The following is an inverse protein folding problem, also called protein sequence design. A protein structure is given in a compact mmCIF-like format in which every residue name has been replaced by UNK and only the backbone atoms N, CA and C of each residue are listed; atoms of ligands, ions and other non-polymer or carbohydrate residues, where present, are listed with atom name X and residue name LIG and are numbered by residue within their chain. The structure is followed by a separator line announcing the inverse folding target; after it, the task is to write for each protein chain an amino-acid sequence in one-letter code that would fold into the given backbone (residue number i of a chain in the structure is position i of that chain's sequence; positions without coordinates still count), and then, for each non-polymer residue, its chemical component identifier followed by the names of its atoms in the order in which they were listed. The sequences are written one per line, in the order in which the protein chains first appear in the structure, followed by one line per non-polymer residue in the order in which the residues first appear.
data_IF_109757997880
#
_entry.id   IF_109757997880
#
_cell.length_a   1.000
_cell.length_b   1.000
_cell.length_c   1.000
_cell.angle_alpha   90.00
_cell.angle_beta   90.00
_cell.angle_gamma   90.00
#
_symmetry.space_group_name_H-M   'P 1'
#
loop_
_entity.id
_entity.type
_entity.pdbx_description
1 polymer ?
#
# COMPACT_ATOMS: atom_id res chain seq x y z
N UNK A 1 32.97 49.04 -18.47
CA UNK A 1 32.91 48.11 -17.24
C UNK A 1 31.65 47.24 -17.59
N UNK A 2 32.18 45.64 -17.77
CA UNK A 2 31.14 44.39 -17.44
C UNK A 2 30.59 44.21 -16.57
N UNK A 3 29.81 43.97 -16.54
CA UNK A 3 28.94 43.57 -15.22
C UNK A 3 28.38 42.06 -15.12
N UNK A 4 29.04 40.58 -14.50
CA UNK A 4 28.79 39.85 -14.47
C UNK A 4 27.49 39.75 -13.76
N UNK A 5 26.32 39.23 -14.02
CA UNK A 5 24.71 39.07 -13.08
C UNK A 5 25.69 36.91 -12.98
N UNK A 6 25.84 36.54 -11.95
CA UNK A 6 25.55 35.60 -11.56
C UNK A 6 24.28 35.07 -10.82
N UNK A 7 23.85 34.50 -11.88
CA UNK A 7 22.72 33.77 -10.88
C UNK A 7 22.54 32.49 -10.51
N UNK A 8 22.54 32.58 -9.19
CA UNK A 8 22.52 31.33 -7.82
C UNK A 8 21.01 30.39 -8.21
N UNK A 9 21.64 29.74 -9.61
CA UNK A 9 20.39 28.17 -9.06
C UNK A 9 20.21 28.09 -8.01
N UNK A 10 19.46 28.06 -7.23
CA UNK A 10 19.17 27.15 -5.95
C UNK A 10 18.22 26.17 -6.56
N UNK A 11 18.64 25.00 -6.46
CA UNK A 11 18.37 23.27 -6.47
C UNK A 11 17.80 23.19 -5.49
N UNK A 12 16.11 23.92 -5.44
CA UNK A 12 15.14 22.54 -4.25
C UNK A 12 15.11 21.45 -4.48
N UNK A 13 16.39 20.70 -3.75
CA UNK A 13 16.06 19.28 -3.71
C UNK A 13 14.61 18.99 -3.24
N UNK A 14 13.70 18.56 -4.24
CA UNK A 14 12.26 17.62 -3.33
C UNK A 14 12.72 17.03 -2.89
N UNK A 15 13.03 16.48 -1.96
CA UNK A 15 13.06 14.75 -1.48
C UNK A 15 11.41 14.37 -1.73
N UNK A 16 11.29 13.68 -2.60
CA UNK A 16 10.21 12.74 -2.31
C UNK A 16 10.28 11.60 -1.58
N UNK A 17 9.76 11.80 -0.40
CA UNK A 17 9.66 10.93 0.57
C UNK A 17 8.16 10.48 0.41
N UNK A 18 8.06 9.09 0.77
CA UNK A 18 7.23 8.51 0.06
C UNK A 18 6.34 7.79 1.45
N UNK A 19 6.09 6.92 1.75
CA UNK A 19 5.02 6.67 2.79
C UNK A 19 5.43 7.93 3.83
N UNK A 20 6.11 8.58 4.02
CA UNK A 20 6.93 9.20 5.15
C UNK A 20 5.63 10.76 4.45
N UNK A 21 4.14 11.08 4.46
CA UNK A 21 3.80 12.57 4.21
C UNK A 21 3.05 13.04 5.55
N UNK A 22 2.77 14.07 5.12
CA UNK A 22 2.22 14.95 6.14
C UNK A 22 0.49 15.36 6.10
N UNK A 23 0.16 15.02 4.93
CA UNK A 23 -0.94 14.42 4.60
C UNK A 23 -1.64 13.04 3.77
N UNK A 24 -2.74 12.51 4.85
CA UNK A 24 -3.12 11.03 4.66
C UNK A 24 -4.85 11.80 4.90
N UNK A 25 -5.32 10.43 3.64
CA UNK A 25 -7.04 10.22 3.44
C UNK A 25 -7.34 8.92 3.52
N UNK A 26 -8.02 8.61 4.52
CA UNK A 26 -8.42 7.07 4.72
C UNK A 26 -9.52 6.40 4.58
N UNK A 27 -10.31 5.67 4.65
CA UNK A 27 -11.59 4.91 4.79
C UNK A 27 -11.25 3.70 5.46
N UNK A 28 -11.83 3.67 6.84
CA UNK A 28 -11.71 2.63 7.32
C UNK A 28 -12.81 1.46 6.63
N UNK A 29 -12.41 -0.01 6.21
CA UNK A 29 -13.67 -1.09 5.70
C UNK A 29 -14.23 -1.55 7.00
N UNK A 30 -15.67 -1.95 6.50
CA UNK A 30 -15.91 -2.64 8.05
C UNK A 30 -15.63 -4.24 8.07
N UNK A 31 -15.60 -4.46 9.09
CA UNK A 31 -14.73 -6.20 9.48
C UNK A 31 -16.01 -6.78 10.46
N UNK A 32 -15.83 -7.65 10.13
CA UNK A 32 -17.03 -8.81 11.10
C UNK A 32 -16.80 -8.89 12.09
N UNK A 33 -17.76 -8.61 12.90
CA UNK A 33 -17.54 -8.66 14.53
C UNK A 33 -17.40 -10.07 15.23
N UNK A 34 -18.17 -11.15 14.07
CA UNK A 34 -17.50 -12.33 14.78
C UNK A 34 -16.29 -13.12 14.10
N UNK A 35 -15.78 -12.16 13.61
CA UNK A 35 -13.82 -12.70 13.77
C UNK A 35 -12.80 -12.00 14.22
N UNK A 36 -13.65 -10.73 15.38
CA UNK A 36 -12.42 -9.69 15.78
C UNK A 36 -12.31 -8.40 14.94
N UNK A 37 -13.35 -7.45 15.13
CA UNK A 37 -13.34 -6.21 14.77
C UNK A 37 -12.24 -5.66 15.58
N UNK A 38 -11.68 -5.68 16.46
CA UNK A 38 -11.34 -4.65 17.41
C UNK A 38 -10.42 -5.22 18.91
N UNK A 39 -9.63 -3.99 19.10
CA UNK A 39 -9.62 -3.21 18.93
C UNK A 39 -9.03 -2.77 17.75
N UNK A 40 -9.42 -1.49 17.18
CA UNK A 40 -8.99 -0.75 15.85
C UNK A 40 -7.89 0.64 16.16
N UNK A 41 -6.99 0.52 15.78
CA UNK A 41 -6.01 1.57 15.98
C UNK A 41 -5.29 2.43 14.56
N UNK A 42 -4.97 3.44 14.82
CA UNK A 42 -4.22 4.24 13.75
C UNK A 42 -2.53 4.25 15.06
N UNK A 43 -1.65 4.08 14.17
CA UNK A 43 -0.42 4.27 13.94
C UNK A 43 0.68 4.70 13.73
N UNK A 44 1.13 6.01 14.43
CA UNK A 44 1.99 7.00 13.82
C UNK A 44 3.88 6.73 14.16
N UNK A 45 4.62 7.23 13.46
CA UNK A 45 6.19 7.22 13.52
C UNK A 45 6.47 8.47 13.17
N UNK A 46 7.53 8.87 13.95
CA UNK A 46 7.99 10.38 13.54
C UNK A 46 9.55 9.70 12.84
N UNK A 47 9.91 10.46 12.03
CA UNK A 47 11.36 10.83 11.70
C UNK A 47 12.23 11.03 13.12
N UNK A 48 13.35 12.00 12.46
CA UNK A 48 14.34 12.98 13.03
C UNK A 48 13.85 14.45 13.81
N UNK A 49 12.21 14.84 13.10
CA UNK A 49 11.52 15.69 13.14
C UNK A 49 10.13 15.29 14.39
N UNK A 50 10.46 16.41 14.85
CA UNK A 50 9.04 16.02 16.05
C UNK A 50 7.71 16.73 15.29
N UNK A 51 6.41 16.10 15.57
CA UNK A 51 5.12 16.35 14.90
C UNK A 51 3.95 16.54 15.58
N UNK A 52 3.02 17.67 15.25
CA UNK A 52 1.66 17.07 15.43
C UNK A 52 0.65 16.68 14.40
N UNK A 53 0.38 15.55 15.16
CA UNK A 53 -1.09 14.78 14.12
C UNK A 53 -2.42 15.05 14.39
N UNK A 54 -3.14 15.80 13.84
CA UNK A 54 -4.58 16.02 13.88
C UNK A 54 -5.25 14.84 12.98
N UNK A 55 -5.97 14.70 13.34
CA UNK A 55 -6.74 13.16 12.65
C UNK A 55 -8.53 13.68 12.89
N UNK A 56 -8.83 14.43 12.12
CA UNK A 56 -10.84 14.09 11.94
C UNK A 56 -11.08 13.46 10.50
N UNK A 57 -12.58 13.37 10.85
CA UNK A 57 -13.82 12.95 9.95
C UNK A 57 -14.33 14.28 9.44
N UNK A 58 -13.91 15.18 8.20
CA UNK A 58 -14.54 16.14 7.61
C UNK A 58 -16.03 16.63 7.25
N UNK A 59 -16.22 15.02 7.00
CA UNK A 59 -17.80 15.47 6.89
C UNK A 59 -18.41 14.77 8.13
N UNK A 60 -18.26 14.36 9.54
CA UNK A 60 -18.49 14.11 10.70
C UNK A 60 -18.63 15.04 11.83
N UNK A 61 -19.62 16.10 12.07
CA UNK A 61 -18.81 17.07 13.10
C UNK A 61 -19.16 16.19 14.45
N UNK A 62 -19.18 15.17 14.33
CA UNK A 62 -19.89 14.27 15.73
C UNK A 62 -18.52 13.55 15.97
N UNK A 63 -17.66 13.26 15.48
CA UNK A 63 -16.37 13.02 15.82
C UNK A 63 -15.64 13.93 16.11
N UNK A 64 -14.95 13.54 17.41
CA UNK A 64 -13.96 14.45 17.61
C UNK A 64 -12.52 14.21 17.26
N UNK A 65 -12.36 15.85 17.36
CA UNK A 65 -10.97 15.80 16.29
C UNK A 65 -9.63 15.55 17.51
N UNK A 66 -9.01 14.02 17.15
CA UNK A 66 -8.04 13.58 17.65
C UNK A 66 -6.38 14.66 17.74
N UNK A 67 -5.61 14.61 18.56
CA UNK A 67 -4.43 15.27 18.12
C UNK A 67 -3.56 14.50 18.76
N UNK A 68 -2.39 13.85 18.21
CA UNK A 68 -0.83 13.34 18.78
C UNK A 68 0.04 14.33 18.46
N UNK A 69 0.85 14.47 19.64
CA UNK A 69 1.96 14.91 19.31
C UNK A 69 3.08 13.63 19.66
N UNK A 70 4.09 13.94 18.68
CA UNK A 70 5.05 12.73 18.34
C UNK A 70 6.42 13.55 18.61
N UNK A 71 7.33 12.96 19.16
CA UNK A 71 8.78 13.46 19.67
C UNK A 71 9.57 12.94 18.34
N UNK A 72 10.66 13.36 18.11
CA UNK A 72 11.43 13.02 17.54
C UNK A 72 12.14 11.72 17.60
N UNK A 73 12.12 10.71 16.28
CA UNK A 73 12.60 9.25 16.74
C UNK A 73 11.30 8.44 17.88
N UNK A 74 9.82 8.66 17.20
CA UNK A 74 8.65 8.50 18.24
C UNK A 74 8.38 7.83 17.71
N UNK A 75 6.99 6.71 18.17
CA UNK A 75 5.84 6.34 17.66
C UNK A 75 4.98 6.12 19.47
N UNK A 76 3.45 6.54 18.42
CA UNK A 76 2.08 6.88 19.23
C UNK A 76 1.02 5.79 18.48
N UNK A 77 0.50 5.59 19.22
CA UNK A 77 -0.63 4.57 19.08
C UNK A 77 -2.09 5.44 19.42
N UNK A 78 -3.00 5.48 18.40
CA UNK A 78 -4.58 6.09 18.55
C UNK A 78 -5.23 5.21 18.81
N UNK A 79 -5.95 4.67 20.05
CA UNK A 79 -7.04 3.44 19.99
C UNK A 79 -8.61 4.35 19.86
N UNK A 80 -9.02 4.01 18.73
CA UNK A 80 -9.97 4.23 18.29
C UNK A 80 -11.58 3.67 18.23
N UNK A 81 -11.39 2.80 18.94
CA UNK A 81 -12.09 1.20 18.96
C UNK A 81 -13.63 1.91 20.42
N UNK A 82 -13.43 3.01 20.77
CA UNK A 82 -14.49 3.32 21.04
C UNK A 82 -15.82 4.69 19.99
N UNK A 83 -15.35 4.57 19.15
CA UNK A 83 -16.23 5.22 17.45
C UNK A 83 -15.89 4.38 16.65
N UNK A 84 -15.77 3.34 16.70
CA UNK A 84 -16.00 2.03 15.44
C UNK A 84 -17.25 2.21 14.71
N UNK A 85 -18.06 2.24 15.38
CA UNK A 85 -19.78 2.10 14.79
C UNK A 85 -19.44 3.53 13.54
N UNK A 86 -18.86 4.42 13.86
CA UNK A 86 -18.34 5.81 13.27
C UNK A 86 -17.39 5.85 12.38
N UNK A 87 -16.57 4.59 12.31
CA UNK A 87 -15.60 4.41 11.39
C UNK A 87 -15.78 3.68 10.20
N UNK A 88 -16.24 2.42 10.56
CA UNK A 88 -15.97 1.48 10.10
C UNK A 88 -17.45 1.81 8.90
N UNK A 89 -17.22 1.49 7.50
CA UNK A 89 -17.84 2.11 6.39
C UNK A 89 -19.11 1.32 6.18
N UNK A 90 -19.96 0.69 6.69
CA UNK A 90 -21.05 0.42 7.15
C UNK A 90 -22.44 0.68 7.38
N UNK A 91 -23.30 0.47 6.53
CA UNK A 91 -24.02 -0.38 5.42
C UNK A 91 -23.02 -0.15 3.77
N UNK A 92 -22.60 -1.29 3.33
CA UNK A 92 -22.15 -1.00 1.86
C UNK A 92 -22.98 -0.51 1.09
N UNK A 93 -22.90 -0.20 0.01
CA UNK A 93 -23.94 0.93 -0.55
C UNK A 93 -24.78 2.24 -0.28
N UNK A 94 -23.98 2.63 0.98
CA UNK A 94 -24.37 4.03 1.60
C UNK A 94 -23.47 5.19 1.41
N UNK A 95 -23.66 6.70 0.74
CA UNK A 95 -23.23 7.69 1.77
C UNK A 95 -23.31 7.33 2.98
N UNK A 96 -21.93 7.86 3.42
CA UNK A 96 -21.35 8.12 4.90
C UNK A 96 -20.37 8.96 4.98
N UNK A 97 -20.35 9.61 6.49
CA UNK A 97 -19.65 10.63 6.57
C UNK A 97 -18.43 10.18 7.36
N UNK A 98 -17.59 8.96 6.98
CA UNK A 98 -16.64 8.35 8.05
C UNK A 98 -15.20 8.90 7.19
N UNK A 99 -14.75 8.93 6.68
CA UNK A 99 -13.91 9.36 5.66
C UNK A 99 -12.73 9.97 6.74
N UNK A 100 -11.83 9.95 6.82
CA UNK A 100 -10.60 10.30 7.85
C UNK A 100 -9.56 11.18 6.77
N UNK A 101 -9.80 12.27 7.48
CA UNK A 101 -8.09 13.34 6.51
C UNK A 101 -7.27 13.43 8.24
N UNK A 102 -6.30 13.02 7.98
CA UNK A 102 -4.76 12.77 9.02
C UNK A 102 -3.78 13.75 8.35
N UNK A 103 -3.56 14.81 9.28
CA UNK A 103 -2.64 15.89 8.54
C UNK A 103 -1.65 16.18 9.44
N UNK A 104 -0.60 16.37 9.52
CA UNK A 104 1.18 16.24 10.49
C UNK A 104 1.65 17.73 10.09
N UNK A 105 2.20 18.08 11.26
CA UNK A 105 3.13 19.19 10.98
C UNK A 105 4.87 19.08 9.99
N UNK A 106 4.94 17.61 10.12
CA UNK A 106 6.08 17.27 9.89
C UNK A 106 6.12 15.95 9.13
N UNK A 107 6.78 15.11 8.47
CA UNK A 107 6.55 14.04 7.44
C UNK A 107 6.55 12.95 8.46
N UNK A 108 5.22 11.81 8.56
CA UNK A 108 5.40 11.04 9.41
C UNK A 108 4.83 9.58 8.57
N UNK A 109 4.88 8.06 9.48
CA UNK A 109 4.58 6.89 8.98
C UNK A 109 3.31 7.36 8.85
N UNK A 110 2.51 6.60 8.68
CA UNK A 110 1.00 6.32 9.44
C UNK A 110 0.01 4.77 8.86
N UNK A 111 -0.10 4.35 9.61
CA UNK A 111 -1.30 3.15 9.20
C UNK A 111 -2.41 2.69 10.38
N UNK A 112 -3.66 1.68 9.53
CA UNK A 112 -4.33 1.90 10.33
C UNK A 112 -4.15 -0.05 10.68
N UNK A 113 -4.65 -0.03 12.11
CA UNK A 113 -4.42 -1.48 12.33
C UNK A 113 -5.91 -1.99 13.06
N UNK A 114 -6.17 -3.41 12.64
CA UNK A 114 -6.87 -4.11 13.67
C UNK A 114 -6.37 -5.01 14.00
N UNK A 115 -6.26 -5.14 15.66
CA UNK A 115 -5.44 -5.81 16.53
C UNK A 115 -6.64 -6.71 17.51
N UNK A 116 -6.69 -7.40 17.46
CA UNK A 116 -7.86 -7.79 18.11
C UNK A 116 -7.42 -8.94 19.04
N UNK A 117 -7.47 -8.88 20.61
CA UNK A 117 -7.08 -9.67 21.56
C UNK A 117 -7.30 -11.10 21.82
N UNK A 118 -8.22 -11.79 20.85
CA UNK A 118 -8.34 -12.55 20.14
C UNK A 118 -7.39 -13.42 19.43
N UNK A 119 -7.14 -14.98 19.04
CA UNK A 119 -6.60 -15.61 18.02
C UNK A 119 -7.53 -15.63 16.81
N UNK A 120 -7.34 -14.51 16.21
CA UNK A 120 -8.36 -13.94 14.72
C UNK A 120 -7.72 -12.59 14.25
N UNK A 121 -8.45 -12.16 13.11
CA UNK A 121 -8.24 -11.43 12.28
C UNK A 121 -7.95 -10.19 12.26
N UNK A 122 -6.40 -10.03 12.42
CA UNK A 122 -5.62 -8.54 12.76
C UNK A 122 -5.01 -8.55 11.02
N UNK A 123 -5.20 -7.08 10.74
CA UNK A 123 -4.05 -6.84 9.58
C UNK A 123 -3.71 -5.43 9.57
N UNK A 124 -2.96 -4.87 9.11
CA UNK A 124 -2.52 -3.79 8.72
C UNK A 124 -2.18 -2.80 7.21
N UNK A 125 -3.00 -1.38 7.19
CA UNK A 125 -3.25 -0.94 6.03
C UNK A 125 -2.39 0.13 5.88
N UNK A 126 -1.09 -0.19 5.38
CA UNK A 126 -0.17 1.36 5.57
C UNK A 126 -1.03 2.51 4.19
N UNK A 127 -0.67 3.22 5.08
CA UNK A 127 -1.36 4.83 4.78
C UNK A 127 0.04 5.10 3.27
N UNK A 128 -0.60 5.41 2.14
CA UNK A 128 0.31 5.55 0.95
C UNK A 128 0.40 7.46 0.99
N UNK A 129 0.16 8.37 1.72
CA UNK A 129 0.40 9.80 1.88
C UNK A 129 -0.61 10.26 0.70
N UNK A 130 -0.04 11.53 -0.14
CA UNK A 130 -0.33 11.77 -1.26
C UNK A 130 -0.40 10.50 -2.75
N UNK A 131 0.49 9.66 -2.36
CA UNK A 131 0.75 8.70 -3.59
C UNK A 131 -0.77 7.84 -3.42
N UNK A 132 -1.70 7.76 -2.52
CA UNK A 132 -2.52 7.15 -2.94
C UNK A 132 -3.89 7.79 -3.19
N UNK A 133 -3.89 9.16 -3.42
CA UNK A 133 -4.23 9.50 -4.13
C UNK A 133 -4.31 10.10 -5.25
N UNK A 134 -5.95 9.66 -6.37
CA UNK A 134 -6.10 9.64 -7.86
C UNK A 134 -7.07 10.18 -8.30
N UNK A 135 -7.46 10.28 -9.32
CA UNK A 135 -8.50 9.80 -10.23
C UNK A 135 -9.24 8.33 -11.25
N UNK A 136 -8.28 7.47 -11.37
CA UNK A 136 -8.25 5.99 -11.93
C UNK A 136 -7.73 5.39 -11.12
N UNK A 137 -8.12 4.21 -11.08
CA UNK A 137 -8.09 2.93 -10.27
C UNK A 137 -8.94 1.69 -11.02
N UNK A 138 -8.12 1.00 -10.92
CA UNK A 138 -8.43 -0.87 -10.99
C UNK A 138 -8.23 -1.89 -9.60
N UNK A 139 -9.12 -2.07 -9.00
CA UNK A 139 -8.85 -2.57 -8.24
C UNK A 139 -8.51 -4.12 -8.23
N UNK A 140 -7.00 -4.26 -7.49
CA UNK A 140 -7.08 -5.86 -7.66
C UNK A 140 -7.52 -6.40 -6.42
N UNK A 141 -7.81 -7.68 -6.82
CA UNK A 141 -8.29 -8.69 -5.26
C UNK A 141 -8.13 -10.36 -5.68
N UNK A 142 -7.71 -10.58 -4.47
CA UNK A 142 -7.64 -12.31 -4.86
C UNK A 142 -8.74 -12.88 -5.22
N UNK A 143 -8.43 -14.25 -5.76
CA UNK A 143 -9.47 -15.20 -6.60
C UNK A 143 -9.10 -16.24 -6.19
N UNK A 144 -9.01 -16.60 -5.10
CA UNK A 144 -8.41 -18.23 -4.63
C UNK A 144 -8.96 -18.34 -3.12
N UNK A 145 -9.18 -17.82 -2.57
CA UNK A 145 -9.56 -18.47 -0.70
C UNK A 145 -11.11 -17.42 -0.90
N UNK A 146 -12.06 -18.63 -0.43
CA UNK A 146 -13.34 -17.86 -0.38
C UNK A 146 -13.97 -17.18 0.97
N UNK A 147 -14.26 -16.47 1.62
CA UNK A 147 -15.06 -15.54 3.09
C UNK A 147 -16.05 -16.98 3.92
N UNK A 148 -15.52 -16.47 4.75
CA UNK A 148 -16.91 -17.19 5.90
C UNK A 148 -18.33 -16.29 5.05
N UNK A 149 -19.13 -17.07 5.85
CA UNK A 149 -20.44 -16.87 5.34
C UNK A 149 -20.82 -15.72 5.85
N UNK A 150 -20.52 -14.47 6.68
CA UNK A 150 -20.90 -13.20 7.48
C UNK A 150 -19.72 -12.53 6.37
N UNK A 151 -18.88 -12.68 6.23
CA UNK A 151 -17.96 -11.64 5.66
C UNK A 151 -17.52 -11.80 4.08
N UNK A 152 -17.25 -10.45 3.45
CA UNK A 152 -16.96 -9.97 2.35
C UNK A 152 -15.84 -9.43 2.22
N UNK A 153 -15.50 -9.78 0.47
CA UNK A 153 -14.31 -8.80 -0.27
C UNK A 153 -15.20 -7.41 -0.74
N UNK A 154 -14.15 -5.86 -0.44
CA UNK A 154 -14.84 -5.16 -1.27
C UNK A 154 -13.53 -3.66 -1.58
N UNK A 155 -14.20 -3.06 -1.66
CA UNK A 155 -13.39 -1.72 -1.63
C UNK A 155 -13.85 -0.20 -1.30
N UNK A 156 -13.25 0.55 -0.36
CA UNK A 156 -14.11 1.62 -0.02
C UNK A 156 -13.49 2.87 -0.38
N UNK A 157 -14.23 3.59 -0.73
CA UNK A 157 -13.73 5.20 -1.16
C UNK A 157 -13.81 6.34 -0.51
N UNK A 158 -13.32 7.41 -0.04
CA UNK A 158 -13.16 8.79 0.51
C UNK A 158 -12.78 9.73 -0.57
N UNK A 159 -14.02 11.09 -0.75
CA UNK A 159 -13.47 11.98 -1.27
C UNK A 159 -12.73 12.67 -0.57
N UNK A 160 -11.64 13.59 -1.27
CA UNK A 160 -10.98 14.48 -1.20
C UNK A 160 -11.58 16.36 -0.72
N UNK A 161 -12.59 16.18 -1.72
CA UNK A 161 -13.34 17.46 -2.27
C UNK A 161 -14.71 17.03 -2.29
N UNK A 162 -14.80 18.74 -2.14
CA UNK A 162 -16.85 18.76 -2.15
C UNK A 162 -17.41 18.44 -3.94
N UNK A 163 -18.25 17.83 -4.45
CA UNK A 163 -18.78 17.58 -5.60
C UNK A 163 -17.98 16.77 -6.36
N UNK A 164 -17.12 15.74 -5.95
CA UNK A 164 -16.42 14.43 -6.29
C UNK A 164 -18.00 13.98 -6.89
N UNK A 165 -17.30 13.58 -8.17
CA UNK A 165 -18.51 12.39 -9.08
C UNK A 165 -17.42 11.16 -9.31
N UNK A 166 -18.22 10.12 -8.95
CA UNK A 166 -17.51 8.90 -8.97
C UNK A 166 -17.88 8.17 -10.11
N UNK A 167 -17.55 7.46 -10.86
CA UNK A 167 -18.22 6.20 -11.49
C UNK A 167 -17.31 5.03 -11.14
N UNK A 168 -18.56 4.12 -10.69
CA UNK A 168 -17.44 2.73 -10.88
C UNK A 168 -18.25 1.92 -11.52
N UNK A 169 -17.40 0.91 -11.89
CA UNK A 169 -17.18 -0.38 -12.91
C UNK A 169 -17.17 -1.43 -12.38
N UNK A 170 -18.14 -2.09 -11.61
CA UNK A 170 -17.99 -3.42 -11.04
C UNK A 170 -17.65 -4.37 -11.68
N UNK A 171 -16.93 -5.58 -11.40
CA UNK A 171 -16.71 -6.77 -12.21
C UNK A 171 -17.61 -8.02 -11.77
N UNK A 172 -17.69 -7.43 -11.06
CA UNK A 172 -18.57 -8.49 -10.25
C UNK A 172 -19.65 -8.07 -9.55
N UNK A 173 -20.91 -8.49 -9.10
CA UNK A 173 -22.25 -8.34 -8.51
C UNK A 173 -21.48 -7.79 -7.40
N UNK A 174 -22.15 -6.60 -6.99
CA UNK A 174 -21.68 -6.00 -5.14
C UNK A 174 -23.39 -5.58 -5.13
N UNK A 175 -23.48 -5.16 -3.82
CA UNK A 175 -24.56 -4.62 -3.04
C UNK A 175 -25.23 -3.66 -4.05
N UNK A 176 -26.38 -3.29 -4.41
CA UNK A 176 -27.04 -3.05 -5.16
C UNK A 176 -27.12 -2.64 -6.23
N UNK A 177 -26.01 -3.59 -6.76
CA UNK A 177 -25.52 -2.94 -8.28
C UNK A 177 -25.34 -4.68 -8.95
N UNK A 178 -25.14 -4.71 -10.43
CA UNK A 178 -25.11 -5.71 -11.06
C UNK A 178 -23.84 -5.52 -11.74
N UNK A 179 -22.90 -6.74 -12.02
CA UNK A 179 -21.56 -7.09 -12.40
C UNK A 179 -21.68 -6.16 -13.89
N UNK A 180 -20.71 -5.88 -14.04
CA UNK A 180 -20.33 -4.56 -15.66
C UNK A 180 -21.43 -3.87 -16.09
N UNK A 181 -22.00 -3.42 -15.11
CA UNK A 181 -22.88 -1.89 -15.35
C UNK A 181 -22.40 -1.10 -14.48
N UNK A 182 -21.63 0.58 -15.35
CA UNK A 182 -21.49 1.26 -14.58
C UNK A 182 -22.59 2.09 -14.18
N UNK A 183 -22.03 2.55 -12.53
CA UNK A 183 -23.32 3.39 -12.13
C UNK A 183 -22.21 4.89 -11.78
N UNK A 184 -22.99 6.05 -11.14
CA UNK A 184 -22.16 7.15 -10.54
C UNK A 184 -22.69 7.45 -9.17
N UNK A 185 -21.83 7.71 -8.57
CA UNK A 185 -22.43 8.50 -6.88
C UNK A 185 -22.00 9.74 -7.13
N UNK A 186 -21.92 10.59 -6.36
CA UNK A 186 -21.62 11.78 -5.45
C UNK A 186 -21.24 12.05 -4.18
N UNK A 187 -20.12 12.47 -4.16
CA UNK A 187 -19.35 12.33 -2.53
C UNK A 187 -18.81 13.79 -2.49
N UNK A 188 -19.65 14.45 -1.40
CA UNK A 188 -18.71 15.57 -0.28
C UNK A 188 -17.67 15.38 0.39
N UNK A 189 -16.66 16.53 0.43
CA UNK A 189 -14.98 15.96 0.87
C UNK A 189 -15.54 15.34 2.64
N UNK A 190 -14.89 14.33 2.49
CA UNK A 190 -15.21 13.16 3.69
C UNK A 190 -16.08 12.31 3.83
N UNK A 191 -16.93 12.49 2.93
CA UNK A 191 -18.03 11.55 2.42
C UNK A 191 -17.08 10.15 2.32
N UNK A 192 -18.48 8.92 2.07
CA UNK A 192 -17.15 7.77 1.69
C UNK A 192 -18.40 6.44 1.13
N UNK A 193 -17.97 5.90 0.45
CA UNK A 193 -19.10 4.66 -0.34
C UNK A 193 -18.21 3.42 -0.29
N UNK A 194 -19.04 2.21 0.21
CA UNK A 194 -18.21 0.80 0.11
C UNK A 194 -19.35 0.07 -0.67
N UNK A 195 -17.94 -0.38 -1.67
CA UNK A 195 -18.66 -1.66 -2.50
C UNK A 195 -18.34 -3.14 -2.23
N UNK A 196 -19.39 -3.87 -1.34
CA UNK A 196 -18.85 -4.91 -0.82
C UNK A 196 -19.29 -6.10 -2.25
N UNK A 197 -19.00 -7.50 -2.37
CA UNK A 197 -19.20 -8.28 -3.44
C UNK A 197 -20.86 -9.14 -2.22
N UNK A 198 -21.48 -9.28 -3.58
CA UNK A 198 -22.85 -10.19 -2.89
C UNK A 198 -22.29 -11.76 -2.72
N UNK A 199 -21.64 -11.75 -3.06
CA UNK A 199 -20.74 -13.68 -3.00
C UNK A 199 -19.81 -13.29 -1.75
N UNK A 200 -19.89 -14.26 -1.19
CA UNK A 200 -18.55 -15.45 -0.75
C UNK A 200 -17.55 -15.58 -1.33
N UNK A 201 -17.42 -16.09 -2.73
CA UNK A 201 -16.56 -17.10 -3.80
C UNK A 201 -15.42 -16.53 -3.91
N UNK A 202 -14.19 -16.93 -3.73
CA UNK A 202 -13.19 -16.47 -4.50
C UNK A 202 -13.64 -15.59 -5.29
N UNK A 203 -13.65 -16.59 -6.91
CA UNK A 203 -14.21 -15.79 -8.46
C UNK A 203 -15.01 -14.97 -8.13
N UNK A 204 -15.75 -14.81 -7.12
CA UNK A 204 -16.91 -13.66 -7.52
C UNK A 204 -16.06 -12.10 -6.55
N UNK A 205 -14.68 -12.46 -5.98
CA UNK A 205 -14.17 -11.10 -5.99
C UNK A 205 -14.29 -10.26 -7.08
N UNK A 206 -13.44 -8.85 -6.36
CA UNK A 206 -13.84 -7.18 -7.26
C UNK A 206 -12.76 -7.46 -8.27
N UNK A 207 -11.70 -8.02 -8.07
CA UNK A 207 -10.49 -8.10 -9.25
C UNK A 207 -11.04 -7.98 -10.50
N UNK A 208 -10.69 -6.44 -11.19
CA UNK A 208 -10.70 -5.48 -12.10
C UNK A 208 -11.97 -4.51 -12.07
N UNK A 209 -12.31 -4.84 -11.14
CA UNK A 209 -13.65 -3.32 -11.02
C UNK A 209 -12.87 -2.12 -11.11
N UNK A 210 -13.84 -1.28 -11.74
CA UNK A 210 -13.02 0.56 -12.59
C UNK A 210 -13.54 1.54 -11.56
N UNK A 211 -12.71 2.28 -11.17
CA UNK A 211 -13.27 3.76 -10.33
C UNK A 211 -12.50 4.91 -11.05
N UNK A 212 -13.40 6.05 -11.72
CA UNK A 212 -13.27 7.76 -12.36
C UNK A 212 -13.71 8.35 -11.41
N UNK A 213 -12.92 9.40 -11.39
CA UNK A 213 -13.63 10.57 -10.60
C UNK A 213 -12.90 11.61 -11.27
N UNK A 214 -13.52 12.88 -10.79
CA UNK A 214 -13.48 13.89 -11.61
C UNK A 214 -12.49 14.90 -10.70
N UNK A 215 -12.65 14.36 -9.37
CA UNK A 215 -11.54 15.02 -7.98
C UNK A 215 -10.54 13.82 -7.50
N UNK A 216 -9.31 14.25 -7.31
CA UNK A 216 -9.37 12.79 -6.42
C UNK A 216 -9.39 12.06 -5.21
N UNK A 217 -9.06 10.83 -4.87
CA UNK A 217 -9.98 10.18 -3.83
C UNK A 217 -9.23 9.00 -3.38
N UNK A 218 -9.31 8.56 -2.06
CA UNK A 218 -8.83 7.66 -1.93
C UNK A 218 -9.51 6.22 -1.53
N UNK A 219 -8.93 5.16 -1.54
CA UNK A 219 -9.22 3.97 -1.84
C UNK A 219 -8.55 2.90 -1.21
N UNK A 220 -9.60 1.61 0.06
CA UNK A 220 -8.98 0.72 0.92
C UNK A 220 -9.69 -0.43 -0.11
N UNK A 221 -8.79 -1.21 -0.35
CA UNK A 221 -9.21 -2.55 -0.77
C UNK A 221 -9.04 -3.01 0.84
N UNK A 222 -9.74 -4.54 0.60
CA UNK A 222 -9.85 -5.25 1.78
C UNK A 222 -11.09 -6.69 1.46
N UNK A 223 -10.10 -7.81 2.00
CA UNK A 223 -11.21 -9.04 2.10
C UNK A 223 -11.00 -9.79 3.08
N UNK A 224 -12.17 -9.91 3.62
CA UNK A 224 -12.44 -10.49 5.15
C UNK A 224 -12.65 -11.68 5.73
N UNK A 225 -12.26 -12.64 6.59
CA UNK A 225 -12.72 -13.39 6.87
C UNK A 225 -12.18 -14.75 5.70
N UNK A 226 -11.23 -14.30 5.39
CA UNK A 226 -10.81 -15.64 3.75
C UNK A 226 -10.73 -16.95 4.63
N UNK A 227 -11.04 -17.66 4.32
CA UNK A 227 -10.49 -18.83 4.83
C UNK A 227 -9.34 -19.63 4.13
N UNK A 228 -8.26 -19.67 4.68
CA UNK A 228 -7.40 -20.26 4.58
C UNK A 228 -7.10 -21.85 4.87
N UNK A 229 -7.95 -22.32 4.26
CA UNK A 229 -8.30 -23.90 3.99
C UNK A 229 -6.97 -24.74 3.11
N UNK A 230 -6.51 -24.33 1.89
CA UNK A 230 -4.98 -24.68 1.09
C UNK A 230 -3.87 -24.64 2.28
N UNK A 231 -4.02 -23.63 3.59
CA UNK A 231 -2.71 -23.59 4.55
C UNK A 231 -2.99 -23.91 5.55
N UNK A 232 -4.00 -24.28 6.02
CA UNK A 232 -4.35 -25.02 7.34
C UNK A 232 -5.98 -24.93 8.11
N UNK A 233 -6.25 -24.03 7.28
CA UNK A 233 -7.84 -23.55 7.87
C UNK A 233 -7.98 -22.37 8.90
N UNK A 234 -7.01 -21.47 8.94
CA UNK A 234 -7.22 -20.17 9.18
C UNK A 234 -8.57 -19.07 8.90
N UNK A 235 -8.87 -18.36 9.35
CA UNK A 235 -9.53 -17.23 8.23
C UNK A 235 -9.10 -15.94 9.16
N UNK A 236 -8.66 -14.98 7.92
CA UNK A 236 -8.20 -13.38 8.10
C UNK A 236 -8.88 -12.69 7.29
N UNK A 237 -8.46 -11.21 8.05
CA UNK A 237 -8.36 -10.40 7.30
C UNK A 237 -7.02 -10.02 6.49
N UNK A 238 -7.11 -9.35 5.62
CA UNK A 238 -6.56 -8.75 4.18
C UNK A 238 -7.28 -7.37 3.81
N UNK A 239 -5.99 -6.52 4.09
CA UNK A 239 -6.17 -4.86 3.04
C UNK A 239 -5.32 -4.73 3.38
N UNK A 240 -5.46 -3.10 1.86
CA UNK A 240 -4.48 -2.04 2.15
C UNK A 240 -5.15 -0.94 1.49
N UNK A 241 -3.87 0.35 1.37
CA UNK A 241 -4.99 1.12 0.69
C UNK A 241 -4.26 1.09 -0.92
N UNK A 242 -5.11 1.58 -1.50
CA UNK A 242 -4.49 1.45 -3.22
C UNK A 242 -4.03 2.75 -3.61
N UNK A 243 -3.27 2.59 -4.34
CA UNK A 243 -2.74 3.35 -5.50
C UNK A 243 -3.12 3.63 -6.32
N UNK A 244 -3.57 4.63 -7.03
CA UNK A 244 -4.13 5.06 -8.35
C UNK A 244 -2.84 4.26 -9.75
N UNK A 245 -3.33 4.50 -11.16
CA UNK A 245 -3.14 4.17 -12.07
C UNK A 245 -1.62 4.35 -12.24
N UNK A 246 -1.37 6.12 -12.22
CA UNK A 246 -0.61 6.43 -12.40
C UNK A 246 0.44 6.34 -11.95
N UNK A 247 0.66 5.63 -10.73
CA UNK A 247 1.78 5.59 -9.74
C UNK A 247 2.22 3.98 -9.64
N UNK A 248 1.90 3.28 -11.14
CA UNK A 248 1.96 1.34 -10.72
C UNK A 248 3.12 1.90 -11.56
N UNK A 249 3.82 0.36 -11.54
CA UNK A 249 5.18 -0.05 -12.74
C UNK A 249 4.75 -1.19 -13.39
N UNK A 250 5.65 -1.77 -13.99
CA UNK A 250 5.82 -2.53 -14.91
C UNK A 250 6.97 -3.83 -14.24
N UNK A 251 7.68 -3.33 -13.28
CA UNK A 251 8.39 -4.00 -12.91
C UNK A 251 8.97 -4.57 -11.47
N UNK A 252 8.70 -5.81 -10.63
CA UNK A 252 8.13 -5.81 -9.10
C UNK A 252 9.37 -7.33 -8.66
N UNK A 253 9.79 -7.49 -7.82
CA UNK A 253 10.55 -8.14 -7.17
C UNK A 253 9.49 -8.91 -5.89
N UNK A 254 9.29 -10.09 -5.67
CA UNK A 254 8.26 -10.39 -4.89
C UNK A 254 9.01 -11.72 -3.92
N UNK A 255 9.57 -11.17 -2.76
CA UNK A 255 9.95 -12.48 -1.28
C UNK A 255 8.73 -13.17 -0.99
N UNK A 256 8.70 -14.74 -1.13
CA UNK A 256 7.86 -15.59 -0.31
C UNK A 256 8.03 -15.24 1.08
N UNK A 257 6.82 -15.13 1.56
CA UNK A 257 6.56 -15.04 3.15
C UNK A 257 6.69 -16.78 3.58
N UNK A 258 5.99 -16.87 5.02
CA UNK A 258 6.42 -18.02 6.06
C UNK A 258 5.32 -18.87 5.75
N UNK A 259 4.10 -18.83 4.38
CA UNK A 259 3.04 -19.73 4.78
C UNK A 259 3.47 -21.33 4.57
N UNK A 260 2.78 -21.76 5.31
CA UNK A 260 2.87 -23.33 4.80
C UNK A 260 2.89 -24.00 3.50
N UNK A 261 2.48 -23.05 2.62
CA UNK A 261 2.51 -23.35 1.25
C UNK A 261 2.92 -22.34 0.18
N UNK A 262 2.77 -22.04 -0.88
CA UNK A 262 2.72 -21.41 -2.07
C UNK A 262 2.04 -19.72 -1.95
N UNK A 263 3.06 -18.70 -1.67
CA UNK A 263 2.06 -17.29 -1.51
C UNK A 263 1.62 -17.16 -2.62
N UNK A 264 0.54 -16.57 -3.15
CA UNK A 264 -0.17 -15.99 -4.72
C UNK A 264 -0.06 -14.54 -4.57
N UNK A 265 0.19 -14.36 -6.34
CA UNK A 265 0.90 -13.21 -6.74
C UNK A 265 -0.53 -12.24 -7.58
N UNK A 266 -1.46 -11.39 -7.54
CA UNK A 266 -2.28 -10.77 -8.07
C UNK A 266 -1.62 -9.71 -9.20
N UNK A 267 -1.25 -10.31 -10.64
CA UNK A 267 -1.07 -9.07 -11.43
C UNK A 267 -2.50 -8.57 -12.48
N UNK A 268 -2.48 -7.39 -12.33
CA UNK A 268 -3.85 -6.71 -12.79
C UNK A 268 -3.38 -5.89 -13.69
N UNK A 269 -3.73 -5.79 -15.35
CA UNK A 269 -3.83 -5.30 -16.58
C UNK A 269 -4.42 -3.85 -16.02
N UNK A 270 -3.80 -3.30 -16.43
CA UNK A 270 -4.60 -1.35 -16.50
C UNK A 270 -4.13 -0.99 -18.35
N UNK A 271 -3.62 -2.22 -19.34
CA UNK A 271 -4.16 -1.57 -20.69
C UNK A 271 -4.30 -3.02 -21.21
N UNK A 272 -4.57 -3.28 -22.46
CA UNK A 272 -4.92 -4.37 -23.36
C UNK A 272 -3.08 -4.64 -23.76
N UNK A 273 -3.35 -6.04 -24.10
CA UNK A 273 -2.34 -6.92 -24.88
C UNK A 273 -1.05 -6.59 -23.41
N UNK A 274 -1.07 -6.26 -22.15
CA UNK A 274 -0.18 -6.62 -21.01
C UNK A 274 0.22 -8.00 -21.24
N UNK A 275 1.79 -8.17 -21.81
CA UNK A 275 2.72 -8.93 -21.84
C UNK A 275 2.87 -9.37 -20.31
N UNK A 276 3.19 -10.52 -19.58
CA UNK A 276 4.23 -10.87 -18.49
C UNK A 276 5.04 -11.66 -18.88
N UNK A 277 6.11 -11.39 -18.08
CA UNK A 277 6.97 -12.31 -18.23
C UNK A 277 7.33 -12.30 -16.35
N UNK A 278 7.88 -14.31 -16.48
CA UNK A 278 8.33 -14.26 -14.91
C UNK A 278 9.58 -14.54 -15.21
N UNK A 279 10.91 -14.25 -14.41
CA UNK A 279 12.34 -14.64 -14.52
C UNK A 279 12.41 -14.35 -15.64
N UNK A 280 11.80 -13.54 -16.37
CA UNK A 280 12.13 -12.94 -17.71
C UNK A 280 11.89 -14.15 -18.97
N UNK A 281 11.41 -15.08 -18.65
CA UNK A 281 10.74 -15.94 -19.40
C UNK A 281 8.79 -15.16 -19.75
N UNK A 282 8.34 -15.03 -21.30
CA UNK A 282 6.96 -14.75 -21.12
C UNK A 282 6.01 -15.65 -20.93
N UNK A 283 5.39 -15.46 -20.26
CA UNK A 283 4.62 -16.50 -19.74
C UNK A 283 2.63 -16.01 -19.65
N UNK A 284 2.84 -14.87 -20.10
CA UNK A 284 0.90 -15.30 -20.73
C UNK A 284 1.26 -13.07 -21.31
N UNK A 285 -0.26 -12.91 -21.82
CA UNK A 285 -0.56 -11.47 -22.36
C UNK A 285 -2.29 -11.20 -22.05
N UNK A 286 -2.10 -10.43 -20.88
CA UNK A 286 -3.96 -10.12 -20.69
C UNK A 286 -4.03 -9.11 -21.10
N UNK A 287 -5.61 -8.28 -21.09
CA UNK A 287 -6.37 -7.51 -21.40
C UNK A 287 -6.58 -6.41 -20.40
N UNK A 288 -6.75 -4.95 -20.16
CA UNK A 288 -7.13 -4.15 -19.13
C UNK A 288 -8.18 -4.89 -18.04
N UNK A 289 -7.74 -5.15 -16.94
CA UNK A 289 -9.09 -5.39 -16.07
C UNK A 289 -8.93 -6.72 -15.81
N UNK A 290 -7.82 -7.87 -16.49
CA UNK A 290 -7.65 -8.82 -16.53
C UNK A 290 -6.74 -9.17 -15.22
N UNK A 291 -6.89 -10.42 -14.62
CA UNK A 291 -5.91 -10.63 -13.57
C UNK A 291 -5.14 -12.03 -14.20
N UNK A 292 -3.60 -12.11 -14.03
CA UNK A 292 -2.80 -13.19 -13.83
C UNK A 292 -2.43 -13.62 -12.76
N UNK A 293 -3.00 -14.88 -11.93
CA UNK A 293 -2.51 -15.52 -11.06
C UNK A 293 -1.32 -16.42 -10.76
N UNK A 294 0.34 -15.70 -10.25
CA UNK A 294 1.59 -16.54 -10.64
C UNK A 294 1.24 -17.09 -8.84
N UNK A 295 1.79 -18.52 -8.89
CA UNK A 295 1.60 -19.33 -7.47
C UNK A 295 3.66 -19.25 -7.46
N UNK A 296 3.85 -18.89 -5.99
CA UNK A 296 5.38 -18.43 -5.48
C UNK A 296 5.71 -19.35 -4.78
N UNK A 297 6.75 -20.57 -5.23
CA UNK A 297 7.06 -21.08 -4.35
C UNK A 297 8.59 -21.51 -3.94
N UNK A 298 9.18 -20.27 -5.00
CA UNK A 298 10.48 -20.14 -4.69
C UNK A 298 11.09 -19.07 -3.65
N UNK A 299 11.95 -17.99 -3.49
CA UNK A 299 12.10 -17.92 -2.15
C UNK A 299 12.07 -16.23 -2.59
N UNK A 300 12.19 -16.29 -4.09
CA UNK A 300 11.78 -14.39 -4.55
C UNK A 300 11.38 -15.17 -6.15
N UNK A 301 10.69 -13.97 -6.85
CA UNK A 301 10.20 -14.24 -8.47
C UNK A 301 10.71 -12.47 -8.89
N UNK A 302 10.76 -12.27 -10.05
CA UNK A 302 10.88 -11.28 -10.77
C UNK A 302 9.65 -10.91 -11.93
N UNK A 303 8.72 -10.29 -11.59
CA UNK A 303 7.63 -10.10 -12.72
C UNK A 303 8.37 -8.98 -13.21
N UNK A 304 7.90 -8.69 -15.17
CA UNK A 304 8.11 -8.11 -15.20
C UNK A 304 6.83 -7.97 -16.86
N UNK A 305 6.06 -6.71 -16.97
CA UNK A 305 5.06 -6.62 -18.11
C UNK A 305 5.56 -5.34 -18.92
N UNK A 306 4.60 -5.77 -20.18
CA UNK A 306 5.31 -5.00 -21.48
C UNK A 306 4.48 -3.21 -20.98
N UNK A 307 3.31 -3.20 -20.13
CA UNK A 307 2.47 -1.97 -19.64
C UNK A 307 2.51 -2.07 -18.21
N UNK A 308 2.45 -0.67 -17.05
CA UNK A 308 2.12 -0.92 -16.15
C UNK A 308 0.65 -1.79 -15.57
N UNK A 309 0.89 -1.86 -13.96
CA UNK A 309 0.31 -3.09 -14.13
C UNK A 309 -0.21 -2.87 -12.23
N UNK A 310 -1.22 -3.42 -11.63
CA UNK A 310 -1.07 -3.26 -9.96
C UNK A 310 -0.79 -4.54 -9.63
N UNK A 311 0.08 -5.28 -8.53
CA UNK A 311 0.35 -6.05 -8.29
C UNK A 311 0.07 -6.17 -6.81
N UNK A 312 -0.65 -7.23 -6.24
CA UNK A 312 -1.58 -8.09 -5.22
C UNK A 312 -0.17 -8.91 -4.29
N UNK A 313 -0.32 -9.16 -3.44
CA UNK A 313 0.63 -10.22 -3.13
C UNK A 313 0.39 -10.54 -1.85
N UNK A 314 -0.27 -12.14 -1.70
CA UNK A 314 -0.86 -12.29 -0.29
C UNK A 314 0.02 -13.28 -0.18
N UNK A 315 0.36 -13.40 1.21
CA UNK A 315 1.52 -13.93 1.89
C UNK A 315 1.13 -14.01 3.59
N UNK A 316 2.20 -14.34 4.31
CA UNK A 316 1.64 -14.65 5.56
C UNK A 316 2.71 -15.54 6.54
N UNK A 317 1.84 -16.39 7.26
CA UNK A 317 3.09 -17.18 8.67
C UNK A 317 2.05 -18.20 8.58
N UNK A 318 2.48 -19.21 8.66
CA UNK A 318 1.15 -20.83 8.88
C UNK A 318 0.68 -21.21 8.07
N UNK A 319 -0.63 -20.34 9.05
CA UNK A 319 -1.91 -20.57 7.96
C UNK A 319 -2.99 -19.55 7.72
N UNK A 320 -1.86 -18.57 8.09
CA UNK A 320 -2.54 -17.33 8.32
C UNK A 320 -2.20 -16.46 7.15
N UNK A 321 -3.38 -15.55 7.01
CA UNK A 321 -2.53 -15.00 5.71
C UNK A 321 -3.17 -13.31 5.64
N UNK A 322 -1.71 -13.00 4.79
CA UNK A 322 -2.09 -11.10 4.82
C UNK A 322 -2.01 -10.98 3.43
N UNK A 323 -2.09 -9.82 3.08
CA UNK A 323 -1.67 -9.40 1.56
C UNK A 323 -1.75 -7.81 2.14
N UNK A 324 -0.94 -7.45 0.68
CA UNK A 324 -0.31 -5.99 0.42
C UNK A 324 -0.74 -5.63 -0.89
N UNK A 325 -0.50 -4.32 -1.22
CA UNK A 325 -0.11 -3.70 -2.72
C UNK A 325 1.45 -3.23 -2.33
N UNK A 326 2.14 -4.01 -3.73
CA UNK A 326 3.69 -3.84 -3.88
C UNK A 326 3.86 -2.60 -5.32
N UNK A 327 4.86 -2.14 -4.26
CA UNK A 327 5.50 -1.11 -5.62
C UNK A 327 6.50 -1.28 -6.58
N UNK A 328 6.56 -1.11 -7.61
CA UNK A 328 7.43 -1.59 -8.72
C UNK A 328 8.82 -0.82 -8.21
N UNK A 329 9.81 -1.92 -8.52
CA UNK A 329 11.30 -1.27 -8.08
C UNK A 329 11.97 -0.20 -9.05
N UNK A 330 11.35 0.41 -10.12
CA UNK A 330 11.77 1.17 -10.79
C UNK A 330 10.97 2.21 -10.28
N UNK A 331 12.33 3.30 -9.95
CA UNK A 331 12.20 4.76 -9.65
C UNK A 331 11.39 4.99 -8.11
N UNK A 332 11.27 4.03 -7.67
CA UNK A 332 10.28 3.53 -5.72
C UNK A 332 11.41 3.25 -4.77
N UNK A 333 10.93 2.50 -3.31
CA UNK A 333 11.73 2.43 -2.59
C UNK A 333 12.33 3.89 -1.47
N UNK A 334 12.74 3.66 -0.57
CA UNK A 334 12.89 4.47 0.45
C UNK A 334 14.19 4.52 0.89
N UNK A 335 14.96 5.57 1.68
CA UNK A 335 16.55 5.54 2.06
C UNK A 335 16.08 5.66 3.70
N UNK A 336 14.78 5.79 4.48
CA UNK A 336 14.83 5.45 5.48
C UNK A 336 13.23 4.92 5.32
N UNK A 337 13.05 4.17 6.22
CA UNK A 337 11.42 3.39 6.87
C UNK A 337 11.18 3.31 8.46
N UNK A 338 10.56 3.83 8.92
CA UNK A 338 10.16 4.07 10.36
C UNK A 338 8.87 3.14 10.13
N UNK A 339 8.76 1.95 11.28
CA UNK A 339 7.58 1.46 11.63
C UNK A 339 7.62 1.02 13.32
N UNK A 340 6.75 -0.05 13.49
CA UNK A 340 6.37 -0.50 15.11
C UNK A 340 5.56 -1.86 14.89
N UNK A 341 6.31 -2.49 15.73
CA UNK A 341 5.97 -3.89 15.85
C UNK A 341 4.80 -4.24 17.30
N UNK A 342 3.74 -4.33 16.89
CA UNK A 342 1.76 -4.14 17.35
C UNK A 342 2.34 -5.10 18.53
N UNK A 343 2.67 -6.44 18.39
CA UNK A 343 3.00 -7.83 19.43
C UNK A 343 3.88 -8.55 19.71
N UNK A 344 4.35 -9.54 20.31
CA UNK A 344 5.21 -10.02 20.64
C UNK A 344 5.63 -11.45 20.02
N UNK A 345 4.92 -10.79 18.70
CA UNK A 345 5.00 -12.29 17.81
C UNK A 345 5.72 -12.00 16.91
N UNK A 346 5.72 -13.52 16.10
CA UNK A 346 6.71 -13.39 14.82
C UNK A 346 6.76 -11.96 14.11
N UNK A 347 8.34 -11.56 13.82
CA UNK A 347 8.50 -10.00 13.18
C UNK A 347 9.65 -10.67 12.18
N UNK A 348 8.79 -10.75 10.45
CA UNK A 348 10.21 -10.54 10.01
C UNK A 348 10.09 -9.48 9.24
N UNK A 349 11.37 -8.87 8.58
CA UNK A 349 11.91 -7.57 7.58
C UNK A 349 11.92 -8.74 6.46
N UNK A 350 11.67 -8.39 5.39
CA UNK A 350 11.43 -8.69 3.82
C UNK A 350 12.04 -7.38 3.23
N UNK A 351 13.84 -7.28 3.10
CA UNK A 351 13.93 -6.18 2.34
C UNK A 351 14.50 -6.71 0.82
N UNK A 352 14.39 -6.14 0.34
CA UNK A 352 14.83 -5.43 -1.12
C UNK A 352 15.87 -4.15 -1.28
N UNK A 353 17.24 -4.50 -1.76
CA UNK A 353 18.30 -3.54 -2.18
C UNK A 353 18.89 -3.54 -3.51
N UNK A 354 19.34 -3.01 -4.65
CA UNK A 354 19.90 -2.99 -5.27
C UNK A 354 21.52 -3.01 -5.01
N UNK A 355 22.50 -3.80 -5.54
CA UNK A 355 23.55 -4.96 -5.26
C UNK A 355 24.28 -3.57 -5.13
N UNK A 356 25.36 -3.80 -4.11
CA UNK A 356 26.35 -2.91 -3.09
C UNK A 356 25.49 -2.09 -2.18
N UNK A 357 24.51 -2.06 -2.19
CA UNK A 357 23.04 -1.17 -0.70
C UNK A 357 23.37 -2.36 0.57
N UNK A 358 23.19 -3.56 0.28
CA UNK A 358 23.57 -3.93 1.40
C UNK A 358 24.48 -3.85 2.60
N UNK A 359 25.68 -3.17 2.25
CA UNK A 359 26.63 -3.11 3.38
C UNK A 359 26.50 -1.89 4.13
N UNK A 360 25.16 -0.94 3.43
CA UNK A 360 25.01 0.27 4.33
C UNK A 360 23.76 0.46 5.11
N UNK A 361 23.56 -0.20 5.63
CA UNK A 361 22.34 -0.45 6.43
C UNK A 361 22.51 0.07 7.87
N UNK A 362 21.30 0.61 8.72
CA UNK A 362 21.48 1.04 10.47
C UNK A 362 19.93 0.73 10.81
N UNK A 363 19.77 0.17 11.71
CA UNK A 363 18.68 0.14 12.46
C UNK A 363 18.89 1.05 13.47
N UNK A 364 17.93 1.62 13.70
CA UNK A 364 17.88 2.61 15.04
C UNK A 364 19.50 3.71 15.23
N UNK A 365 20.26 3.93 14.11
CA UNK A 365 21.26 4.32 13.86
C UNK A 365 22.46 3.57 14.44
N UNK A 366 22.22 2.42 14.61
CA UNK A 366 23.24 0.94 14.81
C UNK A 366 23.59 0.38 13.39
N UNK A 367 24.92 0.26 13.04
CA UNK A 367 25.51 -0.72 12.03
C UNK A 367 25.47 -1.88 12.28
N UNK A 368 25.54 -3.18 11.48
CA UNK A 368 25.80 -4.49 11.66
C UNK A 368 24.81 -5.00 12.55
N UNK A 369 23.44 -4.89 12.59
CA UNK A 369 22.30 -5.30 13.14
C UNK A 369 21.64 -5.85 11.63
N UNK A 370 21.66 -5.51 10.90
CA UNK A 370 21.38 -6.11 9.37
C UNK A 370 22.61 -6.15 9.46
N UNK A 371 22.81 -7.60 8.98
CA UNK A 371 23.91 -8.48 8.48
C UNK A 371 23.93 -8.50 6.77
N UNK A 372 24.86 -7.54 6.45
CA UNK A 372 25.28 -8.05 5.01
C UNK A 372 25.41 -9.70 4.37
N UNK A 373 25.87 -10.06 4.98
CA UNK A 373 25.86 -11.49 4.57
C UNK A 373 24.69 -12.08 4.36
N UNK A 374 23.45 -11.80 5.55
CA UNK A 374 22.03 -12.43 5.14
C UNK A 374 21.27 -12.24 3.58
N UNK A 375 22.11 -11.44 2.96
CA UNK A 375 21.34 -10.79 1.73
C UNK A 375 21.73 -11.52 0.39
N UNK A 376 21.22 -12.42 -0.56
CA UNK A 376 21.11 -13.29 -1.45
C UNK A 376 20.86 -12.32 -2.95
N UNK A 377 21.31 -12.78 -3.61
CA UNK A 377 21.26 -12.10 -5.10
C UNK A 377 19.85 -12.91 -5.33
N UNK A 378 18.92 -11.53 -6.43
CA UNK A 378 17.52 -12.53 -7.05
C UNK A 378 17.80 -12.63 -7.97
N UNK A 379 17.46 -13.41 -8.35
CA UNK A 379 17.09 -14.70 -9.83
C UNK A 379 16.85 -13.94 -10.60
N UNK A 380 17.12 -13.70 -12.42
CA UNK A 380 16.20 -12.88 -13.36
C UNK A 380 16.77 -11.57 -13.57
N UNK A 381 17.73 -11.07 -12.49
CA UNK A 381 17.91 -9.88 -12.47
C UNK A 381 19.72 -9.54 -12.92
N UNK A 382 20.01 -10.17 -13.48
CA UNK A 382 21.72 -10.09 -13.18
C UNK A 382 22.38 -9.96 -12.63
N UNK A 383 21.88 -10.23 -11.18
CA UNK A 383 23.00 -9.56 -9.98
C UNK A 383 22.95 -8.24 -9.39
N UNK A 384 22.14 -7.17 -10.21
CA UNK A 384 21.31 -6.20 -9.67
C UNK A 384 20.39 -6.05 -8.56
N UNK A 385 20.05 -6.72 -8.14
CA UNK A 385 19.15 -6.94 -6.95
C UNK A 385 19.71 -7.75 -5.48
N UNK A 386 19.01 -7.59 -4.81
CA UNK A 386 19.63 -8.51 -3.61
C UNK A 386 18.66 -8.79 -2.42
N UNK A 387 18.24 -9.30 -1.97
CA UNK A 387 17.46 -9.33 -0.97
C UNK A 387 17.71 -10.07 1.00
N UNK A 388 16.96 -9.43 1.80
CA UNK A 388 17.29 -10.38 2.66
C UNK A 388 15.98 -10.81 3.40
N UNK A 389 15.64 -11.68 4.21
CA UNK A 389 14.58 -11.73 4.77
C UNK A 389 15.10 -12.05 6.24
N UNK A 390 14.81 -11.66 7.19
CA UNK A 390 15.23 -11.47 8.53
C UNK A 390 14.07 -11.47 9.85
N UNK A 391 14.56 -12.25 10.41
CA UNK A 391 13.72 -13.10 12.03
C UNK A 391 14.24 -11.53 12.96
N UNK A 392 13.27 -10.44 12.73
CA UNK A 392 13.85 -9.74 13.98
C UNK A 392 13.36 -9.17 14.91
N UNK A 393 12.42 -10.36 15.49
CA UNK A 393 11.49 -10.57 16.78
C UNK A 393 12.33 -10.47 18.05
N UNK A 394 14.12 -10.90 17.88
CA UNK A 394 14.72 -10.32 19.14
C UNK A 394 15.55 -9.10 19.39
N UNK A 395 15.30 -8.36 18.34
CA UNK A 395 15.63 -6.82 18.19
C UNK A 395 14.82 -5.61 18.08
N UNK A 396 13.59 -6.25 17.45
CA UNK A 396 12.38 -5.01 17.04
C UNK A 396 11.53 -4.97 18.73
N UNK A 397 12.06 -3.98 19.16
CA UNK A 397 11.12 -3.92 20.54
C UNK A 397 9.65 -3.46 20.04
N UNK A 398 8.74 -4.46 20.84
CA UNK A 398 7.18 -4.41 20.84
C UNK A 398 6.46 -2.30 21.49
N UNK A 399 6.12 -2.05 20.67
CA UNK A 399 4.95 -0.45 20.63
C UNK A 399 6.17 0.70 20.57
N UNK A 400 7.42 -0.11 20.39
CA UNK A 400 8.69 1.42 20.48
C UNK A 400 8.89 1.42 18.79
N UNK A 401 8.76 2.84 18.52
CA UNK A 401 9.38 3.42 16.83
C UNK A 401 11.22 2.62 16.71
N UNK A 402 10.75 2.26 15.60
CA UNK A 402 11.50 1.13 15.27
C UNK A 402 12.21 1.64 13.26
N UNK A 403 13.30 1.78 13.21
CA UNK A 403 13.66 2.54 11.90
C UNK A 403 14.56 1.76 11.07
N UNK A 404 14.72 1.88 10.00
CA UNK A 404 15.81 1.23 9.11
C UNK A 404 16.61 2.74 7.96
N UNK A 405 17.66 2.73 8.09
CA UNK A 405 18.08 3.66 6.80
C UNK A 405 19.08 2.81 6.26
N UNK A 406 19.07 3.57 4.96
CA UNK A 406 20.56 3.02 4.02
C UNK A 406 20.63 4.88 3.13
N UNK A 407 21.59 5.43 3.73
CA UNK A 407 22.18 6.35 3.44
C UNK A 407 22.12 6.77 1.75
N UNK A 408 22.75 5.51 1.09
CA UNK A 408 23.30 5.36 -0.37
C UNK A 408 22.38 4.93 -1.41
N UNK A 409 21.08 3.89 -0.84
CA UNK A 409 20.70 3.33 -1.91
C UNK A 409 18.96 3.47 -1.17
N UNK A 410 18.16 3.48 -1.84
CA UNK A 410 16.50 3.09 -1.89
C UNK A 410 16.63 2.02 -1.51
N UNK A 411 16.30 1.37 -0.62
CA UNK A 411 15.54 -0.29 -0.64
C UNK A 411 13.78 -0.01 -0.59
N UNK A 412 13.58 -1.33 -0.43
CA UNK A 412 11.74 -1.58 -0.04
C UNK A 412 12.08 -2.73 1.02
N UNK A 413 10.78 -2.33 1.84
CA UNK A 413 10.88 -3.06 3.35
C UNK A 413 9.60 -3.76 3.02
N UNK A 414 9.18 -4.81 2.92
CA UNK A 414 7.74 -5.98 3.38
C UNK A 414 8.00 -6.17 4.88
N UNK A 415 7.30 -6.04 5.58
CA UNK A 415 6.90 -6.81 7.13
C UNK A 415 5.58 -8.00 7.26
N UNK A 416 6.32 -8.90 7.52
CA UNK A 416 5.28 -10.02 8.14
C UNK A 416 5.68 -10.32 9.54
N UNK A 417 4.29 -10.37 10.08
CA UNK A 417 3.77 -10.11 11.77
C UNK A 417 3.04 -10.72 12.08
N UNK A 418 3.38 -11.69 13.28
CA UNK A 418 2.07 -12.69 13.10
C UNK A 418 2.86 -14.15 13.96
N UNK A 419 1.37 -14.46 14.51
CA UNK A 419 1.88 -16.33 14.70
C UNK A 419 1.00 -17.17 14.15
N UNK A 420 1.08 -18.32 13.76
CA UNK A 420 0.78 -19.47 13.10
C UNK A 420 -0.83 -20.00 13.96
N UNK A 421 -1.37 -19.30 14.71
CA UNK A 421 -2.57 -19.60 15.24
C UNK A 421 -3.23 -18.28 16.11
N UNK A 422 -2.70 -16.88 15.28
CA UNK A 422 -3.49 -15.68 16.18
C UNK A 422 -3.55 -14.55 15.04
N UNK A 423 -3.25 -14.99 13.56
CA UNK A 423 -3.41 -14.12 12.69
C UNK A 423 -2.27 -13.54 12.29
N UNK A 424 -1.94 -13.05 11.21
CA UNK A 424 -0.77 -12.41 10.10
C UNK A 424 -1.05 -10.62 9.77
N UNK A 425 -0.12 -10.00 10.02
CA UNK A 425 0.01 -8.37 9.33
C UNK A 425 1.04 -8.35 8.53
N UNK A 426 0.41 -8.28 7.12
CA UNK A 426 0.80 -8.10 6.03
C UNK A 426 1.35 -6.77 5.75
N UNK A 427 2.71 -5.96 5.46
CA UNK A 427 2.60 -4.41 5.84
C UNK A 427 3.76 -3.87 4.34
N UNK A 428 3.67 -3.49 2.93
CA UNK A 428 4.38 -2.71 2.42
C UNK A 428 5.32 -1.43 3.07
N UNK A 429 6.17 -0.90 3.70
CA UNK A 429 6.58 -0.06 4.33
C UNK A 429 7.58 0.95 3.16
N UNK A 430 7.92 0.60 2.09
CA UNK A 430 9.02 1.68 1.14
C UNK A 430 7.57 2.23 0.12
N UNK A 431 8.60 3.29 -0.49
CA UNK A 431 8.17 4.02 -1.09
C UNK A 431 7.69 3.74 -3.01
N UNK A 432 5.86 4.05 -2.70
CA UNK A 432 5.25 3.76 -3.81
C UNK A 432 5.89 5.24 -4.77
N UNK A 433 5.76 4.95 -6.29
CA UNK A 433 6.74 6.14 -6.88
C UNK A 433 6.10 7.58 -6.56
N UNK A 434 6.95 8.11 -6.49
CA UNK A 434 6.67 9.76 -6.41
C UNK A 434 6.70 10.17 -8.74
N UNK A 435 5.41 11.25 -8.59
CA UNK A 435 5.02 11.93 -9.61
C UNK A 435 5.75 11.40 -10.75
N UNK A 436 5.38 10.62 -11.74
CA UNK A 436 6.37 10.57 -13.03
C UNK A 436 6.32 11.49 -13.96
N UNK A 437 6.95 12.70 -14.13
CA UNK A 437 7.38 13.39 -14.90
C UNK A 437 7.55 12.55 -16.44
N UNK A 438 6.89 12.65 -17.01
CA UNK A 438 6.78 12.47 -18.77
C UNK A 438 6.88 13.85 -19.39
N UNK A 439 8.50 13.62 -19.19
CA UNK A 439 9.33 14.66 -20.60
C UNK A 439 8.89 15.01 -22.22
N UNK A 440 8.29 15.20 -22.62
CA UNK A 440 8.24 15.01 -24.02
C UNK A 440 9.08 16.09 -24.66
N UNK A 441 9.82 15.64 -25.21
CA UNK A 441 10.71 16.48 -26.03
C UNK A 441 10.36 16.11 -27.74
N UNK A 442 9.44 17.44 -28.13
CA UNK A 442 9.46 17.45 -29.45
C UNK A 442 10.75 17.36 -30.21
N UNK A 443 11.20 16.82 -31.12
CA UNK A 443 12.23 16.70 -31.91
C UNK A 443 12.02 17.99 -32.77
N UNK A 444 13.31 19.11 -32.25
CA UNK A 444 13.25 20.63 -32.53
C UNK A 444 14.80 20.45 -32.73
N UNK A 445 15.32 20.89 -33.79
CA UNK A 445 16.66 21.26 -34.16
C UNK A 445 16.74 22.96 -33.45
N UNK A 446 17.66 22.70 -32.70
CA UNK A 446 17.91 23.88 -32.15
C UNK A 446 19.32 24.67 -32.15
N UNK A 447 19.41 26.08 -32.55
CA UNK A 447 20.92 26.53 -32.86
C UNK A 447 21.69 26.16 -31.38
N UNK A 448 23.25 26.29 -31.50
CA UNK A 448 23.84 25.98 -30.61
C UNK A 448 23.81 27.62 -29.93
N UNK A 449 23.19 28.03 -28.31
CA UNK A 449 23.30 28.96 -27.72
C UNK A 449 21.91 29.83 -27.40
N UNK A 450 20.31 28.97 -28.21
CA UNK A 450 19.09 29.29 -28.05
C UNK A 450 18.92 28.12 -26.67
N UNK A 451 17.96 29.25 -25.59
CA UNK A 451 17.55 28.45 -25.20
C UNK A 451 16.32 26.91 -25.09
N UNK A 452 16.41 26.08 -24.87
CA UNK A 452 15.27 25.10 -24.26
C UNK A 452 14.49 25.15 -23.55
N UNK A 453 13.34 25.15 -23.68
CA UNK A 453 12.32 25.70 -22.87
C UNK A 453 11.58 24.21 -22.53
N UNK A 454 11.81 23.17 -21.59
CA UNK A 454 11.05 22.51 -20.64
C UNK A 454 9.81 22.97 -20.13
N UNK A 455 8.90 22.37 -21.13
CA UNK A 455 7.90 22.62 -20.66
C UNK A 455 7.29 20.89 -20.02
N UNK A 456 7.41 21.04 -18.39
CA UNK A 456 6.74 19.52 -17.61
C UNK A 456 4.80 19.90 -17.65
N UNK A 457 4.15 19.23 -18.16
CA UNK A 457 2.91 18.61 -18.32
C UNK A 457 2.98 17.89 -16.71
N UNK A 458 2.71 18.37 -15.38
CA UNK A 458 1.72 17.96 -14.67
C UNK A 458 0.42 16.85 -14.93
N UNK A 459 0.28 15.76 -15.29
CA UNK A 459 -0.57 15.15 -15.36
C UNK A 459 -1.26 15.09 -13.63
N UNK A 460 -2.42 16.18 -13.83
CA UNK A 460 -3.43 16.44 -12.57
C UNK A 460 -4.19 15.22 -12.53
#
# INVERSE_FOLDING_TARGET
MKFWIVFLLFFIQFKACAQLDTLFWFVAPEVAQNHGDRPIVFRFASLNQAATVTISQPANPTFPVQVINLLANDAQTLNLTTWIDQIENKPANTVLPYGFKIAATAPIMAYYEVTPTCNCNPDIFALKGKNSLGTSFIVPAQNFLNNASYARSGFNIVATQNNTVITINPKQAIVGHAANIPFTITLQKGETFSAEAISILANQHLSGSTITSNFPVAVTIHDDSMSGAPYGGCADLMGDQLIPNQVIGSEYIILKGYLNGPDKIYVVAVQNNTQISIDGAPIATINATETYVHTLSNPTVLIQTSAPTHVLHTTGFGCEVGGAILPSIVCTGSNTVAFVRSTNEFFALNILVPSGGENDFTFNGNTGIINPAAFNFVPGTNNAWKYAQIDASSFVGVQLASRIDNPNFKFHLGVVHGGASSGCRYGYFSDFAAAQYQITVNDQSFCVGEPILLSTNTLT
#
